data_IF_680809162387
#
_entry.id   IF_680809162387
#
_cell.length_a   1.000
_cell.length_b   1.000
_cell.length_c   1.000
_cell.angle_alpha   90.00
_cell.angle_beta   90.00
_cell.angle_gamma   90.00
#
_symmetry.space_group_name_H-M   'P 1'
#
loop_
_entity.id
_entity.type
_entity.pdbx_description
1 polymer ?
#
# COMPACT_ATOMS: atom_id res chain seq x y z
N UNK A 1 -26.15 6.79 -0.61
CA UNK A 1 -25.42 6.28 -1.40
C UNK A 1 -23.94 6.17 -0.78
N UNK A 2 -23.43 4.99 -1.88
CA UNK A 2 -22.34 4.01 -0.98
C UNK A 2 -21.19 5.19 -1.36
N UNK A 3 -20.60 5.79 -0.45
CA UNK A 3 -18.99 6.45 -0.43
C UNK A 3 -18.27 5.57 -1.42
N UNK A 4 -18.01 5.97 -2.58
CA UNK A 4 -16.47 5.32 -3.22
C UNK A 4 -15.38 5.58 -2.31
N UNK A 5 -15.05 4.48 -1.81
CA UNK A 5 -13.65 4.23 -0.76
C UNK A 5 -12.73 4.10 -1.76
N UNK A 6 -11.43 4.56 -1.81
CA UNK A 6 -10.11 4.19 -2.94
C UNK A 6 -9.52 3.99 -1.74
N UNK A 7 -9.38 1.82 -1.92
CA UNK A 7 -8.54 0.74 -1.27
C UNK A 7 -7.29 0.52 -2.59
N UNK A 8 -5.98 0.20 -2.09
CA UNK A 8 -5.15 -0.38 -2.47
C UNK A 8 -4.30 -1.44 -2.14
N UNK A 9 -4.04 -2.47 -2.46
CA UNK A 9 -2.74 -3.15 -1.54
C UNK A 9 -1.27 -2.37 -1.96
N UNK A 10 -0.09 -2.44 -1.07
CA UNK A 10 1.08 -2.11 -0.94
C UNK A 10 1.86 -2.96 -0.42
N UNK A 11 2.84 -3.63 -1.04
CA UNK A 11 3.65 -4.70 -0.73
C UNK A 11 5.07 -3.71 0.10
N UNK A 12 5.47 -4.10 1.23
CA UNK A 12 6.55 -3.72 2.04
C UNK A 12 7.96 -4.12 1.09
N UNK A 13 8.66 -3.17 0.00
CA UNK A 13 9.42 -3.52 -0.84
C UNK A 13 10.69 -3.81 -0.10
N UNK A 14 11.39 -2.34 1.08
CA UNK A 14 12.60 -2.74 2.01
C UNK A 14 12.31 -1.68 2.82
N UNK A 15 13.51 -2.01 4.33
CA UNK A 15 13.34 -0.92 5.19
C UNK A 15 15.01 -0.63 5.24
N UNK A 16 14.77 0.45 6.16
CA UNK A 16 16.17 0.85 6.24
C UNK A 16 16.22 1.80 7.28
N UNK A 17 16.38 1.12 8.96
CA UNK A 17 16.14 1.20 10.35
C UNK A 17 14.56 1.06 10.28
N UNK A 18 14.10 2.07 11.08
CA UNK A 18 12.15 2.39 11.05
C UNK A 18 11.83 3.34 9.53
N UNK A 19 12.48 3.55 8.74
CA UNK A 19 11.97 3.46 7.89
C UNK A 19 11.33 2.47 7.20
N UNK A 20 10.33 2.93 5.95
CA UNK A 20 9.71 1.70 5.20
C UNK A 20 9.43 2.51 4.12
N UNK A 21 9.59 1.30 3.05
CA UNK A 21 9.54 1.80 1.88
C UNK A 21 8.45 0.83 0.88
N UNK A 22 7.10 1.34 0.31
CA UNK A 22 6.24 0.10 0.05
C UNK A 22 5.68 0.75 -1.74
N UNK A 23 5.19 0.24 -2.45
CA UNK A 23 5.10 0.20 -3.59
C UNK A 23 3.54 -0.74 -3.55
N UNK A 24 2.48 0.04 -4.28
CA UNK A 24 1.40 -0.74 -4.76
C UNK A 24 1.63 -2.05 -5.78
N UNK A 25 0.70 -3.12 -5.34
CA UNK A 25 0.70 -4.30 -5.87
C UNK A 25 0.14 -4.31 -7.09
N UNK A 26 0.94 -4.65 -8.33
CA UNK A 26 0.46 -4.27 -9.92
C UNK A 26 -0.31 -5.49 -10.19
N UNK A 27 -1.12 -5.80 -11.01
CA UNK A 27 -1.51 -6.60 -11.60
C UNK A 27 -2.27 -6.19 -13.07
N UNK A 28 -2.11 -6.90 -14.16
CA UNK A 28 -2.41 -7.20 -14.90
C UNK A 28 -4.01 -7.71 -15.82
N UNK A 29 -4.19 -8.39 -14.35
CA UNK A 29 -5.98 -8.95 -14.49
C UNK A 29 -6.51 -7.95 -13.82
N UNK A 30 -7.40 -7.57 -14.74
CA UNK A 30 -8.45 -6.30 -15.04
C UNK A 30 -9.41 -6.62 -13.72
N UNK A 31 -9.77 -8.28 -13.75
CA UNK A 31 -10.85 -8.60 -12.66
C UNK A 31 -9.85 -8.74 -11.00
N UNK A 32 -8.90 -8.80 -10.61
CA UNK A 32 -8.35 -8.65 -9.72
C UNK A 32 -8.67 -7.16 -8.63
N UNK A 33 -8.58 -7.06 -7.56
CA UNK A 33 -8.51 -5.63 -6.48
C UNK A 33 -7.66 -4.99 -7.23
N UNK A 34 -6.38 -5.80 -7.48
CA UNK A 34 -4.86 -4.74 -7.84
C UNK A 34 -4.84 -4.25 -9.33
N UNK A 35 -5.59 -4.94 -9.96
CA UNK A 35 -5.89 -4.97 -11.22
C UNK A 35 -6.60 -4.00 -11.86
N UNK A 36 -7.79 -3.44 -10.89
CA UNK A 36 -9.06 -2.71 -10.76
C UNK A 36 -8.21 -1.17 -10.14
N UNK A 37 -7.33 -1.34 -9.29
CA UNK A 37 -6.51 0.04 -8.96
C UNK A 37 -5.60 -0.01 -10.08
N UNK A 38 -4.80 -0.46 -9.99
CA UNK A 38 -3.63 -0.55 -11.47
C UNK A 38 -3.86 -0.01 -12.80
N UNK A 39 -4.90 0.10 -13.15
CA UNK A 39 -5.82 0.18 -14.16
C UNK A 39 -6.15 1.88 -14.31
N UNK A 40 -6.40 2.36 -12.89
CA UNK A 40 -6.91 3.80 -12.99
C UNK A 40 -5.36 4.27 -12.51
N UNK A 41 -4.78 3.38 -11.94
CA UNK A 41 -3.04 3.91 -10.87
C UNK A 41 -2.12 2.98 -11.07
N UNK A 42 -1.63 3.47 -12.21
CA UNK A 42 -0.38 2.14 -13.17
C UNK A 42 0.50 2.20 -11.93
N UNK A 43 0.88 3.02 -10.58
CA UNK A 43 2.04 3.31 -10.35
C UNK A 43 1.88 3.94 -8.15
N UNK A 44 2.12 3.37 -7.83
CA UNK A 44 2.13 4.16 -6.49
C UNK A 44 2.96 4.10 -5.44
N UNK A 45 3.95 5.00 -4.63
CA UNK A 45 4.61 4.49 -3.76
C UNK A 45 4.37 5.52 -2.28
N UNK A 46 4.97 4.81 -1.18
CA UNK A 46 4.59 5.31 0.26
C UNK A 46 6.14 5.11 0.71
N UNK A 47 6.64 5.86 1.22
CA UNK A 47 7.82 6.29 1.65
C UNK A 47 6.92 6.84 3.38
N UNK A 48 7.25 5.96 4.84
CA UNK A 48 6.92 6.51 5.73
C UNK A 48 8.09 6.15 6.83
N UNK A 49 8.64 7.18 7.74
CA UNK A 49 9.47 7.14 9.12
C UNK A 49 8.23 6.85 10.26
N UNK A 50 8.69 5.72 11.22
CA UNK A 50 7.57 4.98 11.74
C UNK A 50 8.85 4.85 13.30
N UNK A 51 8.53 6.45 13.58
CA UNK A 51 9.22 6.44 14.83
C UNK A 51 8.68 5.47 16.20
N UNK A 52 7.81 5.01 15.98
CA UNK A 52 7.32 4.12 17.02
C UNK A 52 7.87 2.80 16.72
N UNK A 53 8.93 1.99 17.32
CA UNK A 53 9.69 0.69 17.03
C UNK A 53 8.73 -0.36 16.93
N UNK A 54 8.31 -0.54 18.06
CA UNK A 54 6.66 -1.70 17.84
C UNK A 54 6.49 -1.65 16.85
N UNK A 55 5.56 -0.40 16.28
CA UNK A 55 4.77 -0.53 15.04
C UNK A 55 5.65 -0.89 13.96
N UNK A 56 7.26 -0.05 13.81
CA UNK A 56 7.85 -0.46 12.42
C UNK A 56 7.79 -1.63 12.25
N UNK A 57 8.00 -2.81 13.46
CA UNK A 57 8.20 -3.85 13.59
C UNK A 57 6.92 -4.84 12.43
N UNK A 58 5.82 -3.99 12.81
CA UNK A 58 5.00 -4.82 12.16
C UNK A 58 4.98 -4.85 10.51
N UNK A 59 5.82 -4.13 9.96
CA UNK A 59 5.50 -4.06 8.40
C UNK A 59 6.93 -5.24 8.21
N UNK A 60 6.31 -5.85 7.61
CA UNK A 60 7.51 -6.92 7.48
C UNK A 60 7.53 -6.98 5.41
N UNK A 61 9.21 -7.13 5.12
CA UNK A 61 9.59 -6.97 3.61
C UNK A 61 9.25 -8.26 3.34
N UNK A 62 7.98 -8.18 1.74
CA UNK A 62 7.38 -8.83 0.90
C UNK A 62 6.23 -9.24 1.48
N UNK A 63 5.25 -8.49 2.76
CA UNK A 63 4.03 -8.69 2.35
C UNK A 63 3.40 -7.76 2.37
N UNK A 64 1.90 -7.66 1.95
CA UNK A 64 0.99 -6.57 1.49
C UNK A 64 0.13 -6.34 2.38
N UNK A 65 -0.13 -5.16 2.50
CA UNK A 65 -0.90 -3.98 3.50
C UNK A 65 -2.04 -3.27 2.68
N UNK A 66 -3.35 -3.15 3.45
CA UNK A 66 -3.88 -2.23 3.12
C UNK A 66 -3.83 -0.71 3.24
N UNK A 67 -4.44 0.36 1.79
CA UNK A 67 -4.26 1.64 2.46
C UNK A 67 -5.56 2.36 1.87
N UNK A 68 -6.37 3.04 2.80
CA UNK A 68 -7.49 3.15 2.55
C UNK A 68 -7.37 4.84 2.69
N UNK A 69 -8.31 5.72 0.95
CA UNK A 69 -8.18 6.74 1.54
C UNK A 69 -9.54 7.42 1.27
N UNK A 70 -10.09 8.45 2.32
CA UNK A 70 -10.86 8.82 2.81
C UNK A 70 -11.02 10.71 3.05
N UNK A 71 -11.90 11.04 2.15
CA UNK A 71 -11.91 12.70 2.24
C UNK A 71 -11.65 13.26 3.83
N UNK A 72 -11.17 13.98 3.81
CA UNK A 72 -11.09 14.26 5.45
C UNK A 72 -12.19 15.44 5.79
#
# INVERSE_FOLDING_TARGET
>A
MTVQRVRAKFCCGSKEGTTVFMHAVYSDDIQSENGRFTKATPWADLKMNVDNPDAAIQFEVGKEYYVDFTPA
#
